data_IF_780027549911
#
_entry.id   IF_780027549911
#
_cell.length_a   1.000
_cell.length_b   1.000
_cell.length_c   1.000
_cell.angle_alpha   90.00
_cell.angle_beta   90.00
_cell.angle_gamma   90.00
#
_symmetry.space_group_name_H-M   'P 1'
#
loop_
_entity.id
_entity.type
_entity.pdbx_description
1 polymer ?
#
# COMPACT_ATOMS: atom_id res chain seq x y z
N UNK A 1 29.24 90.05 -2.86
CA UNK A 1 29.21 89.16 -4.22
C UNK A 1 28.34 88.09 -3.48
N UNK A 2 27.06 87.71 -3.85
CA UNK A 2 25.80 86.78 -3.67
C UNK A 2 26.71 84.91 -4.04
N UNK A 3 26.21 84.48 -2.81
CA UNK A 3 26.35 83.03 -2.84
C UNK A 3 25.21 82.37 -3.53
N UNK A 4 25.49 81.51 -4.36
CA UNK A 4 24.98 80.23 -5.25
C UNK A 4 23.93 79.42 -4.01
N UNK A 5 22.65 79.26 -4.10
CA UNK A 5 22.49 78.12 -3.53
C UNK A 5 22.46 76.90 -4.40
N UNK A 6 22.38 76.28 -4.12
CA UNK A 6 22.59 75.22 -5.24
C UNK A 6 21.69 74.32 -4.58
N UNK A 7 20.25 74.46 -5.10
CA UNK A 7 19.00 73.78 -4.75
C UNK A 7 18.89 72.29 -5.27
N UNK A 8 19.13 71.21 -4.82
CA UNK A 8 19.04 69.65 -5.05
C UNK A 8 18.18 68.77 -4.85
N UNK A 9 17.28 68.96 -5.92
CA UNK A 9 16.03 68.42 -6.00
C UNK A 9 16.21 67.41 -5.89
N UNK A 10 16.09 66.27 -5.22
CA UNK A 10 16.21 64.77 -5.05
C UNK A 10 14.73 63.71 -5.47
N UNK A 11 14.32 64.01 -6.06
CA UNK A 11 13.29 63.45 -6.39
C UNK A 11 13.40 62.04 -6.23
N UNK A 12 13.08 61.77 -5.00
CA UNK A 12 12.42 60.57 -4.80
C UNK A 12 11.56 59.25 -6.30
N UNK A 13 12.46 58.69 -6.97
CA UNK A 13 11.66 57.68 -7.37
C UNK A 13 11.36 56.08 -6.45
N UNK A 14 10.28 56.56 -6.28
CA UNK A 14 10.03 54.73 -5.51
C UNK A 14 9.85 54.00 -6.63
N UNK A 15 10.71 53.45 -7.17
CA UNK A 15 10.52 51.81 -7.46
C UNK A 15 9.83 51.43 -6.75
N UNK A 16 8.51 50.93 -7.17
CA UNK A 16 7.83 49.72 -7.16
C UNK A 16 8.28 48.66 -7.98
N UNK A 17 9.63 48.03 -7.39
CA UNK A 17 9.80 46.62 -7.42
C UNK A 17 8.82 45.69 -7.19
N UNK A 18 8.08 45.56 -8.05
CA UNK A 18 6.61 44.45 -7.50
C UNK A 18 7.80 43.07 -8.32
N UNK A 19 8.96 42.67 -7.02
CA UNK A 19 8.88 41.46 -6.94
C UNK A 19 7.94 40.24 -6.80
N UNK A 20 7.64 39.69 -8.14
CA UNK A 20 6.74 38.91 -8.19
C UNK A 20 7.02 38.09 -6.70
N UNK A 21 5.69 37.26 -6.21
CA UNK A 21 5.95 36.34 -5.51
C UNK A 21 6.84 35.26 -6.12
N UNK A 22 8.49 35.64 -5.77
CA UNK A 22 9.50 34.25 -6.12
C UNK A 22 8.57 32.81 -4.62
N UNK A 23 8.01 31.92 -5.48
CA UNK A 23 7.63 31.11 -4.43
C UNK A 23 8.90 30.77 -3.76
N UNK A 24 8.28 30.78 -2.66
CA UNK A 24 9.34 30.49 -1.64
C UNK A 24 9.34 29.40 -1.41
N UNK A 25 10.47 28.32 -0.78
CA UNK A 25 10.10 26.98 -0.34
C UNK A 25 11.30 27.03 0.79
N UNK A 26 10.73 26.43 1.40
CA UNK A 26 11.15 25.87 3.29
C UNK A 26 11.88 25.21 3.31
N UNK A 27 13.36 24.87 3.34
CA UNK A 27 13.98 23.98 2.92
C UNK A 27 14.58 24.14 4.46
N UNK A 28 14.72 22.42 5.01
CA UNK A 28 15.55 21.91 5.88
C UNK A 28 16.45 20.72 5.42
N UNK A 29 17.63 21.21 5.58
CA UNK A 29 18.83 20.38 4.98
C UNK A 29 20.30 20.70 6.03
N UNK A 30 20.04 20.90 7.04
CA UNK A 30 21.03 20.80 8.41
C UNK A 30 21.61 20.00 8.78
N UNK A 31 21.04 18.28 8.70
CA UNK A 31 20.82 17.07 9.25
C UNK A 31 20.67 17.26 10.97
N UNK A 32 20.06 18.22 10.85
CA UNK A 32 19.18 18.94 12.17
C UNK A 32 17.39 17.93 11.91
N UNK A 33 17.12 17.70 13.73
CA UNK A 33 15.66 17.79 14.09
C UNK A 33 15.06 18.90 14.17
N UNK A 34 13.92 19.20 13.26
CA UNK A 34 12.66 19.96 13.26
C UNK A 34 11.59 19.81 13.59
N UNK A 35 10.99 20.13 14.67
CA UNK A 35 9.46 20.00 15.34
C UNK A 35 8.73 21.38 14.43
N UNK A 36 7.90 20.77 13.80
CA UNK A 36 6.61 21.70 13.11
C UNK A 36 5.09 21.44 14.09
N UNK A 37 5.09 22.30 15.18
CA UNK A 37 3.53 22.68 15.80
C UNK A 37 2.99 23.79 15.12
N UNK A 38 3.02 24.19 14.04
CA UNK A 38 2.52 25.57 13.40
C UNK A 38 2.14 25.48 12.16
N UNK A 39 1.15 25.94 11.34
CA UNK A 39 1.20 26.27 10.04
C UNK A 39 2.05 26.71 9.41
N UNK A 40 2.69 25.50 8.06
CA UNK A 40 3.68 26.35 6.89
C UNK A 40 2.79 26.67 5.47
N UNK A 41 2.54 28.05 5.51
CA UNK A 41 2.25 28.45 4.57
C UNK A 41 3.22 28.48 2.99
N UNK A 42 3.87 27.13 2.95
CA UNK A 42 4.92 27.28 2.18
C UNK A 42 5.35 25.76 1.76
N UNK A 43 5.41 25.66 0.49
CA UNK A 43 6.07 23.98 0.10
C UNK A 43 7.87 24.28 0.90
N UNK A 44 7.80 22.67 1.62
CA UNK A 44 8.41 22.10 2.51
C UNK A 44 9.42 21.27 1.60
N UNK A 45 10.58 21.44 1.74
CA UNK A 45 11.57 20.07 0.95
C UNK A 45 12.71 20.17 2.20
N UNK A 46 12.61 18.40 2.42
CA UNK A 46 14.00 17.87 3.47
C UNK A 46 15.24 17.53 3.06
N UNK A 47 16.59 18.20 2.98
CA UNK A 47 17.81 17.58 2.30
C UNK A 47 17.75 17.51 0.97
N UNK A 48 16.70 18.39 0.28
CA UNK A 48 16.78 18.57 -1.27
C UNK A 48 17.87 19.38 -2.15
N UNK A 49 18.72 20.41 -1.26
CA UNK A 49 20.34 21.03 -1.90
C UNK A 49 20.99 20.52 -1.14
N UNK A 50 21.26 19.60 -0.15
CA UNK A 50 22.37 19.19 0.34
C UNK A 50 21.80 17.96 0.86
N UNK A 51 22.24 16.62 0.23
CA UNK A 51 21.69 15.51 -0.19
C UNK A 51 22.65 14.47 0.92
N UNK A 52 22.02 14.01 1.81
CA UNK A 52 22.85 12.68 2.46
C UNK A 52 23.41 13.20 3.84
N UNK A 53 22.35 14.52 4.47
CA UNK A 53 22.59 14.98 5.78
C UNK A 53 21.61 14.45 6.56
N UNK A 54 20.95 13.72 6.49
CA UNK A 54 19.60 12.77 7.71
C UNK A 54 19.06 13.71 8.12
N UNK A 55 18.41 14.77 7.72
CA UNK A 55 17.59 15.72 8.23
C UNK A 55 16.45 15.16 8.68
N UNK A 56 15.70 15.88 9.64
CA UNK A 56 14.41 14.97 10.63
C UNK A 56 13.82 15.76 10.65
N UNK A 57 12.25 15.53 9.91
CA UNK A 57 11.19 16.85 9.97
C UNK A 57 10.41 15.63 10.59
N UNK A 58 9.73 16.17 11.85
CA UNK A 58 8.63 16.11 13.17
C UNK A 58 7.35 17.08 12.57
N UNK A 59 5.72 16.49 11.80
CA UNK A 59 4.68 17.15 12.25
C UNK A 59 4.14 16.59 13.23
N UNK A 60 3.99 17.50 14.23
CA UNK A 60 3.32 17.44 15.65
C UNK A 60 1.85 17.91 15.44
N UNK A 61 1.45 17.42 16.61
CA UNK A 61 -0.19 18.53 16.99
C UNK A 61 -0.52 19.78 17.17
N UNK A 62 -1.12 20.55 16.11
CA UNK A 62 -1.06 21.66 15.79
C UNK A 62 -0.31 22.31 14.19
N UNK A 63 1.08 21.10 13.70
CA UNK A 63 1.55 21.46 12.90
C UNK A 63 0.53 21.58 11.68
N UNK A 64 0.50 22.10 10.62
CA UNK A 64 -0.03 21.73 9.42
C UNK A 64 0.78 22.36 8.01
N UNK A 65 0.22 21.54 7.07
CA UNK A 65 0.59 22.22 5.51
C UNK A 65 -0.56 21.92 4.36
N UNK A 66 -1.21 23.15 4.33
CA UNK A 66 -2.66 23.43 3.46
C UNK A 66 -2.61 22.98 2.41
N UNK A 67 -3.30 22.81 1.43
CA UNK A 67 -3.85 21.90 0.52
C UNK A 67 -2.61 22.70 -0.55
N UNK A 68 -2.22 23.69 -0.43
CA UNK A 68 -1.90 24.72 -1.85
C UNK A 68 -0.43 23.92 -1.96
N UNK A 69 0.16 23.53 -0.60
CA UNK A 69 1.79 23.33 -0.50
C UNK A 69 1.99 21.61 -0.44
N UNK A 70 3.22 20.74 -0.66
CA UNK A 70 3.70 19.80 -0.35
C UNK A 70 4.73 19.41 0.64
N UNK A 71 4.93 18.40 1.35
CA UNK A 71 5.86 18.28 1.70
C UNK A 71 6.67 16.81 1.26
N UNK A 72 8.38 17.15 0.79
CA UNK A 72 9.21 16.17 0.05
C UNK A 72 10.27 16.11 0.59
N UNK A 73 10.29 15.06 1.13
CA UNK A 73 11.89 14.70 1.55
C UNK A 73 12.61 13.67 0.23
N UNK A 74 13.59 14.07 0.64
CA UNK A 74 14.85 13.68 -0.14
C UNK A 74 15.93 12.63 0.08
N UNK A 75 16.80 12.07 -0.50
CA UNK A 75 17.88 10.96 -0.10
C UNK A 75 17.66 10.00 1.60
N UNK A 76 18.17 10.59 2.49
CA UNK A 76 18.12 9.79 3.41
C UNK A 76 17.72 10.95 5.07
N UNK A 77 16.55 11.32 4.27
CA UNK A 77 16.45 12.20 5.02
C UNK A 77 15.12 11.41 5.82
N UNK A 78 14.45 11.88 6.96
CA UNK A 78 13.78 11.12 8.59
C UNK A 78 12.34 12.16 8.14
N UNK A 79 11.42 11.86 7.64
CA UNK A 79 10.09 12.59 8.10
C UNK A 79 8.73 11.86 9.10
N UNK A 80 8.58 12.12 10.10
CA UNK A 80 7.52 11.57 11.31
C UNK A 80 6.47 12.42 11.27
N UNK A 81 5.25 12.03 10.87
CA UNK A 81 3.59 12.43 11.36
C UNK A 81 3.25 11.83 12.43
N UNK A 82 3.42 12.63 13.31
CA UNK A 82 3.11 12.16 14.83
C UNK A 82 1.95 12.57 15.12
N UNK A 83 1.45 14.04 14.36
CA UNK A 83 -0.26 14.60 14.70
C UNK A 83 -0.04 15.27 13.43
N UNK A 84 -1.31 16.18 13.67
CA UNK A 84 -1.33 17.24 12.83
C UNK A 84 -1.87 17.19 11.76
N UNK A 85 -1.55 18.17 10.17
CA UNK A 85 -2.22 17.28 8.79
C UNK A 85 -1.12 18.17 7.79
N UNK A 86 -1.34 17.00 6.72
CA UNK A 86 -0.58 17.44 5.56
C UNK A 86 -1.47 17.19 4.67
N UNK A 87 -2.20 18.52 4.14
CA UNK A 87 -3.50 18.11 3.22
C UNK A 87 -3.51 17.50 2.04
N UNK A 88 -2.51 17.89 1.50
CA UNK A 88 -1.79 17.89 0.09
C UNK A 88 -0.95 16.63 -0.20
N UNK A 89 0.19 16.44 -0.11
CA UNK A 89 1.38 15.49 -0.87
C UNK A 89 2.60 15.35 0.18
N UNK A 90 2.62 14.59 0.88
CA UNK A 90 3.94 14.10 1.74
C UNK A 90 4.72 12.81 0.36
N UNK A 91 5.72 13.23 -0.18
CA UNK A 91 6.39 13.37 -0.99
C UNK A 91 7.74 12.44 -0.33
N UNK A 92 7.92 11.47 -0.36
CA UNK A 92 9.13 10.40 0.07
C UNK A 92 10.29 10.35 -1.16
N UNK A 93 11.53 10.86 -1.51
CA UNK A 93 12.10 10.38 -2.99
C UNK A 93 13.37 9.69 -2.51
N UNK A 94 14.28 8.71 -2.82
CA UNK A 94 15.18 8.26 -3.00
C UNK A 94 15.41 7.33 -2.00
N UNK A 95 15.74 7.40 -0.52
CA UNK A 95 15.73 6.43 0.22
C UNK A 95 15.34 6.78 1.80
N UNK A 96 14.01 7.98 1.35
CA UNK A 96 13.86 8.82 2.49
C UNK A 96 12.61 7.89 3.46
N UNK A 97 12.81 7.97 4.77
CA UNK A 97 11.86 7.36 5.97
C UNK A 97 10.66 7.84 6.53
N UNK A 98 9.56 7.25 6.24
CA UNK A 98 8.22 8.34 6.99
C UNK A 98 7.50 7.26 7.76
N UNK A 99 7.28 8.09 8.54
CA UNK A 99 6.83 7.24 9.53
C UNK A 99 5.36 7.83 10.27
N UNK A 100 3.83 7.24 9.96
CA UNK A 100 2.84 7.92 10.22
C UNK A 100 2.37 7.33 11.61
N UNK A 101 2.00 7.71 12.88
CA UNK A 101 1.52 7.38 13.75
C UNK A 101 0.62 7.90 14.37
N UNK A 102 0.15 9.13 13.91
CA UNK A 102 -1.07 9.91 14.22
C UNK A 102 -1.47 11.07 12.95
N UNK A 103 -1.61 11.90 13.05
CA UNK A 103 -2.15 13.42 12.43
C UNK A 103 -2.88 12.58 11.14
N UNK A 104 -2.90 13.63 10.13
CA UNK A 104 -4.06 13.22 8.78
C UNK A 104 -2.59 13.89 7.61
N UNK A 105 -2.45 12.73 6.76
CA UNK A 105 -1.98 12.58 5.41
C UNK A 105 -2.53 12.79 4.22
N UNK A 106 -2.97 13.49 3.58
CA UNK A 106 -4.02 13.52 2.08
C UNK A 106 -5.29 13.90 2.72
N UNK A 107 -6.11 14.76 2.24
CA UNK A 107 -7.22 14.89 2.44
C UNK A 107 -8.77 14.66 1.19
N UNK A 108 -9.63 14.00 1.14
CA UNK A 108 -10.32 14.24 -0.06
C UNK A 108 -10.88 15.43 -0.17
N UNK A 109 -11.25 15.71 -1.69
CA UNK A 109 -11.52 14.59 -2.71
C UNK A 109 -10.15 15.34 -3.60
N UNK A 110 -8.97 15.49 -3.36
CA UNK A 110 -7.38 15.83 -3.87
C UNK A 110 -7.28 14.71 -4.09
N UNK A 111 -6.06 14.22 -5.26
CA UNK A 111 -5.24 13.11 -5.06
C UNK A 111 -4.22 13.20 -4.39
N UNK A 112 -4.28 13.17 -2.72
CA UNK A 112 -3.43 13.33 -1.98
C UNK A 112 -3.35 12.38 -1.22
N UNK A 113 -1.96 12.49 -0.43
CA UNK A 113 -1.71 10.97 0.54
C UNK A 113 -0.21 11.65 0.23
N UNK A 114 0.12 10.09 0.57
CA UNK A 114 1.85 9.67 0.97
C UNK A 114 2.27 9.18 -0.52
N UNK A 115 3.28 9.36 -1.30
CA UNK A 115 4.15 9.06 -2.24
C UNK A 115 5.83 8.43 -1.87
N UNK A 116 5.54 7.35 -2.14
CA UNK A 116 6.90 6.85 -1.98
C UNK A 116 7.75 6.59 -3.14
N UNK A 117 8.74 6.62 -3.86
CA UNK A 117 9.35 6.66 -4.41
C UNK A 117 10.77 5.89 -4.25
N UNK A 118 11.27 5.46 -5.65
CA UNK A 118 12.69 4.70 -5.75
C UNK A 118 12.90 3.90 -4.33
N UNK A 119 13.71 4.14 -3.06
CA UNK A 119 13.87 2.97 -2.16
C UNK A 119 13.24 3.60 -0.81
N UNK A 120 12.19 4.32 -0.68
CA UNK A 120 11.88 4.75 0.37
C UNK A 120 10.84 3.40 1.23
N UNK A 121 11.04 3.90 2.34
CA UNK A 121 10.51 3.11 3.80
C UNK A 121 9.18 4.16 4.35
N UNK A 122 8.61 3.57 4.60
CA UNK A 122 7.10 3.85 5.32
C UNK A 122 6.21 3.05 6.12
N UNK A 123 6.47 3.55 7.20
CA UNK A 123 6.04 3.19 8.32
C UNK A 123 4.52 3.36 8.88
N UNK A 124 3.71 3.07 9.05
CA UNK A 124 2.51 3.22 9.36
C UNK A 124 1.95 2.67 10.43
N UNK A 125 1.88 3.13 11.69
CA UNK A 125 1.24 2.65 12.97
C UNK A 125 -0.12 3.20 13.40
N UNK A 126 -0.17 4.29 13.02
CA UNK A 126 -1.39 5.34 13.45
C UNK A 126 -2.09 6.36 12.47
N UNK A 127 -2.67 6.95 12.45
CA UNK A 127 -3.25 7.87 11.63
C UNK A 127 -3.98 7.92 10.64
N UNK A 128 -4.30 8.82 9.73
CA UNK A 128 -5.50 8.59 8.23
C UNK A 128 -4.41 8.51 7.89
N UNK A 129 -4.63 7.93 6.74
CA UNK A 129 -4.25 8.20 4.93
C UNK A 129 -4.88 8.63 4.10
N UNK A 130 -5.11 9.33 2.87
CA UNK A 130 -6.02 9.40 1.84
C UNK A 130 -5.59 8.00 1.19
N UNK A 131 -4.69 8.42 -0.02
CA UNK A 131 -4.18 7.66 -0.45
C UNK A 131 -2.35 7.00 -0.41
N UNK A 132 -2.21 6.17 -0.54
CA UNK A 132 -0.49 5.58 -0.16
C UNK A 132 0.05 4.99 -1.46
N UNK A 133 0.80 5.68 -2.39
CA UNK A 133 1.17 4.81 -3.34
C UNK A 133 2.89 4.64 -3.26
N UNK A 134 3.32 3.34 -3.53
CA UNK A 134 4.76 2.71 -3.48
C UNK A 134 5.02 2.55 -4.43
N UNK A 135 6.19 2.83 -5.25
CA UNK A 135 7.13 2.86 -6.47
C UNK A 135 8.37 2.49 -6.44
N UNK A 136 8.75 2.23 -7.30
CA UNK A 136 10.57 1.16 -7.32
C UNK A 136 10.57 0.57 -6.74
N UNK A 137 11.50 0.21 -5.84
CA UNK A 137 11.73 -0.66 -4.59
C UNK A 137 11.51 -0.40 -3.51
N UNK A 138 10.63 0.33 -3.31
CA UNK A 138 9.96 1.54 -1.89
C UNK A 138 9.11 0.02 -1.05
N UNK A 139 9.14 0.38 0.52
CA UNK A 139 8.94 -0.63 1.44
C UNK A 139 8.24 0.16 1.85
N UNK A 140 6.55 -0.33 1.93
CA UNK A 140 5.43 -0.04 3.03
C UNK A 140 5.37 -1.46 3.77
N UNK A 141 5.13 -0.70 5.48
CA UNK A 141 4.91 -1.31 6.63
C UNK A 141 3.86 -1.12 7.13
N UNK A 142 2.50 -1.72 7.26
CA UNK A 142 1.40 -1.19 8.32
C UNK A 142 0.82 -2.01 9.45
N UNK A 143 0.66 -1.40 10.41
CA UNK A 143 0.29 -2.27 11.93
C UNK A 143 -0.65 -1.44 12.41
N UNK A 144 -1.23 -0.29 12.16
CA UNK A 144 -2.72 -0.15 12.13
C UNK A 144 -2.74 1.36 11.91
N UNK A 145 -3.77 2.38 12.21
CA UNK A 145 -3.80 3.26 11.12
C UNK A 145 -5.49 3.21 10.08
N UNK A 146 -6.18 4.33 9.44
CA UNK A 146 -6.68 4.03 8.62
C UNK A 146 -6.18 4.43 7.46
N UNK A 147 -6.00 3.54 5.87
CA UNK A 147 -5.73 4.04 4.75
C UNK A 147 -6.85 4.05 3.67
N UNK A 148 -7.25 5.04 3.41
CA UNK A 148 -8.45 4.60 2.29
C UNK A 148 -7.87 3.90 1.39
N UNK A 149 -6.85 3.86 -0.03
CA UNK A 149 -6.30 2.98 -0.57
C UNK A 149 -4.12 3.22 -0.82
N UNK A 150 -4.20 1.96 -0.41
CA UNK A 150 -2.87 1.77 -1.03
C UNK A 150 -2.20 1.11 -2.57
N UNK A 151 -1.74 1.54 -3.07
CA UNK A 151 -1.18 1.28 -4.51
C UNK A 151 0.43 0.78 -4.71
N UNK A 152 0.77 -0.25 -4.32
CA UNK A 152 2.09 -0.69 -4.74
C UNK A 152 1.97 -0.86 -6.13
N UNK A 153 3.32 -0.53 -6.75
CA UNK A 153 3.62 -0.79 -8.20
C UNK A 153 4.67 -1.04 -8.51
N UNK A 154 5.96 -1.72 -9.67
CA UNK A 154 6.91 -1.99 -10.07
C UNK A 154 7.12 -3.00 -8.80
N UNK A 155 8.38 -2.65 -8.23
CA UNK A 155 9.04 -3.43 -7.40
C UNK A 155 8.70 -3.67 -6.42
N UNK A 156 7.99 -2.69 -5.79
CA UNK A 156 7.65 -2.35 -4.04
C UNK A 156 7.03 -3.18 -3.45
N UNK A 157 7.42 -3.55 -2.02
CA UNK A 157 6.57 -4.26 -1.38
C UNK A 157 5.95 -3.81 -0.10
N UNK A 158 4.87 -4.45 0.08
CA UNK A 158 3.38 -3.57 1.46
C UNK A 158 3.68 -4.54 2.00
N UNK A 159 3.76 -4.92 3.35
CA UNK A 159 3.26 -5.62 4.35
C UNK A 159 2.62 -5.15 5.71
N UNK A 160 1.27 -5.77 5.82
CA UNK A 160 -0.09 -5.12 6.38
C UNK A 160 -0.23 -6.42 7.89
N UNK A 161 0.22 -6.01 8.65
CA UNK A 161 -0.41 -6.80 9.82
C UNK A 161 -1.26 -6.22 11.05
N UNK A 162 -1.95 -4.94 10.96
CA UNK A 162 -3.32 -4.28 11.14
C UNK A 162 -3.37 -3.17 10.73
N UNK A 163 -4.51 -2.07 10.89
CA UNK A 163 -4.98 -0.99 10.46
C UNK A 163 -6.49 -1.73 9.63
N UNK A 164 -7.17 -0.69 9.49
CA UNK A 164 -7.78 -0.60 8.46
C UNK A 164 -7.75 -0.12 7.25
N UNK A 165 -7.82 -0.74 5.99
CA UNK A 165 -7.59 -0.83 4.69
C UNK A 165 -9.40 -0.70 3.86
N UNK A 166 -9.30 0.50 2.83
CA UNK A 166 -10.16 0.63 2.08
C UNK A 166 -9.99 -0.23 0.99
N UNK A 167 -8.68 -0.10 0.32
CA UNK A 167 -8.41 -0.95 -0.82
C UNK A 167 -6.59 -0.82 -0.73
N UNK A 168 -6.53 -2.11 -1.33
CA UNK A 168 -5.18 -2.87 -1.39
C UNK A 168 -5.10 -3.12 -2.93
N UNK A 169 -4.39 -2.27 -3.83
CA UNK A 169 -4.14 -2.36 -5.20
C UNK A 169 -2.86 -3.18 -5.82
N UNK A 170 -2.72 -4.15 -6.11
CA UNK A 170 -1.11 -4.33 -6.14
C UNK A 170 -1.08 -4.64 -7.59
N UNK A 171 -0.36 -4.02 -7.98
CA UNK A 171 0.00 -3.51 -9.73
C UNK A 171 1.19 -3.59 -10.17
N UNK A 172 1.37 -4.27 -11.27
CA UNK A 172 2.75 -4.11 -11.92
C UNK A 172 3.37 -5.24 -11.13
N UNK A 173 4.66 -5.66 -10.98
CA UNK A 173 5.54 -6.58 -10.57
C UNK A 173 5.34 -6.59 -8.61
N UNK A 174 4.72 -6.28 -8.33
CA UNK A 174 4.80 -4.98 -7.02
C UNK A 174 4.50 -6.52 -5.91
N UNK A 175 4.39 -6.45 -4.46
CA UNK A 175 4.04 -8.07 -3.53
C UNK A 175 3.28 -7.08 -2.43
N UNK A 176 2.43 -7.77 -2.14
CA UNK A 176 1.72 -7.64 -0.60
C UNK A 176 1.62 -8.85 -0.19
N UNK A 177 1.98 -8.91 1.36
CA UNK A 177 1.53 -9.81 2.38
C UNK A 177 0.96 -9.09 3.38
N UNK A 178 -0.03 -10.02 3.85
CA UNK A 178 -1.24 -9.33 4.60
C UNK A 178 -1.51 -10.65 5.54
N UNK A 179 -1.11 -10.03 7.05
CA UNK A 179 -1.81 -11.23 8.22
C UNK A 179 -2.52 -11.27 8.90
N UNK A 180 -3.20 -9.54 9.16
CA UNK A 180 -4.28 -9.02 9.87
C UNK A 180 -4.66 -7.66 8.99
N UNK A 181 -5.12 -7.23 10.10
CA UNK A 181 -5.86 -5.94 9.76
C UNK A 181 -7.78 -6.50 9.42
N UNK A 182 -8.31 -5.15 8.34
CA UNK A 182 -9.52 -5.00 8.24
C UNK A 182 -9.45 -4.30 6.66
N UNK A 183 -9.50 -5.31 5.34
CA UNK A 183 -9.06 -4.85 4.34
C UNK A 183 -10.69 -4.84 3.18
N UNK A 184 -11.22 -3.97 2.79
CA UNK A 184 -12.89 -3.78 2.07
C UNK A 184 -12.26 -4.50 0.58
N UNK A 185 -11.45 -4.27 0.02
CA UNK A 185 -10.87 -4.52 -0.91
C UNK A 185 -9.50 -4.81 -1.43
N UNK A 186 -9.26 -6.17 -1.91
CA UNK A 186 -7.65 -6.53 -2.51
C UNK A 186 -8.17 -6.28 -4.01
N UNK A 187 -7.18 -6.02 -4.98
CA UNK A 187 -7.10 -6.14 -5.91
C UNK A 187 -5.75 -6.47 -6.02
N UNK A 188 -5.39 -7.65 -7.42
CA UNK A 188 -4.18 -7.80 -7.96
C UNK A 188 -3.88 -7.77 -9.75
N UNK A 189 -3.39 -7.44 -10.23
CA UNK A 189 -3.78 -6.53 -11.56
C UNK A 189 -2.15 -6.70 -12.40
N UNK A 190 -1.95 -7.51 -12.98
CA UNK A 190 -0.98 -7.36 -14.49
C UNK A 190 0.14 -8.41 -14.02
N UNK A 191 1.00 -8.20 -13.04
CA UNK A 191 1.44 -9.44 -12.46
C UNK A 191 2.02 -8.83 -11.17
N UNK A 192 1.07 -8.44 -10.24
CA UNK A 192 1.17 -8.15 -8.81
C UNK A 192 0.80 -9.58 -7.93
N UNK A 193 1.70 -9.89 -6.91
CA UNK A 193 1.49 -11.26 -6.25
C UNK A 193 0.88 -10.73 -4.73
N UNK A 194 -0.10 -11.05 -4.14
CA UNK A 194 -0.90 -10.89 -2.41
C UNK A 194 -0.73 -12.15 -2.09
N UNK A 195 -0.54 -12.17 -0.80
CA UNK A 195 -0.34 -13.57 -0.07
C UNK A 195 -0.94 -12.81 1.06
N UNK A 196 -1.78 -14.19 1.81
CA UNK A 196 -2.90 -13.49 2.75
C UNK A 196 -2.67 -14.91 3.96
N UNK A 197 -2.42 -14.72 4.83
CA UNK A 197 -2.06 -15.34 5.75
C UNK A 197 -3.34 -15.45 7.06
N UNK A 198 -3.89 -14.05 7.41
CA UNK A 198 -4.88 -13.83 8.16
C UNK A 198 -5.61 -12.66 7.73
N UNK A 199 -6.39 -11.71 8.75
CA UNK A 199 -6.85 -10.78 8.77
C UNK A 199 -8.44 -10.78 8.22
N UNK A 200 -9.18 -9.64 8.28
CA UNK A 200 -10.39 -9.97 7.64
C UNK A 200 -10.66 -8.82 5.72
N UNK A 201 -11.08 -9.53 5.22
CA UNK A 201 -11.24 -9.12 3.66
C UNK A 201 -12.59 -9.44 3.17
N UNK A 202 -13.02 -8.48 2.72
CA UNK A 202 -14.45 -8.21 1.76
C UNK A 202 -14.57 -9.15 0.60
N UNK A 203 -13.27 -8.28 -0.29
CA UNK A 203 -13.23 -8.74 -1.34
C UNK A 203 -12.06 -8.98 -2.04
N UNK A 204 -12.03 -10.02 -2.78
CA UNK A 204 -10.51 -10.29 -3.69
C UNK A 204 -11.07 -9.91 -5.51
N UNK A 205 -10.44 -9.57 -6.15
CA UNK A 205 -10.13 -9.49 -7.79
C UNK A 205 -9.08 -9.25 -7.92
N UNK A 206 -8.91 -10.40 -8.78
CA UNK A 206 -7.43 -10.86 -9.29
C UNK A 206 -7.74 -11.04 -11.14
N UNK A 207 -7.11 -10.08 -11.66
CA UNK A 207 -6.88 -10.00 -12.86
C UNK A 207 -5.72 -10.09 -13.88
N UNK A 208 -5.60 -9.72 -15.21
CA UNK A 208 -4.19 -10.15 -15.46
C UNK A 208 -3.21 -11.23 -15.84
N UNK A 209 -2.18 -11.42 -15.41
CA UNK A 209 -1.49 -12.48 -14.95
C UNK A 209 -0.74 -12.58 -13.65
N UNK A 210 -1.61 -11.74 -12.40
CA UNK A 210 -1.34 -11.62 -11.49
C UNK A 210 -2.26 -12.65 -10.61
N UNK A 211 -1.31 -12.83 -9.09
CA UNK A 211 -1.30 -14.15 -8.42
C UNK A 211 -1.72 -13.39 -6.92
N UNK A 212 -2.83 -14.22 -6.37
CA UNK A 212 -3.23 -14.54 -4.68
C UNK A 212 -2.88 -15.65 -4.46
N UNK A 213 -2.68 -15.86 -3.08
CA UNK A 213 -2.42 -17.29 -2.98
C UNK A 213 -3.40 -16.66 -1.56
N UNK A 214 -4.39 -17.63 -0.45
CA UNK A 214 -4.86 -17.21 0.22
C UNK A 214 -4.47 -18.67 1.59
N UNK A 215 -4.20 -18.49 2.82
CA UNK A 215 -3.93 -19.60 3.12
C UNK A 215 -4.62 -19.81 4.73
N UNK A 216 -5.37 -18.41 5.02
CA UNK A 216 -5.65 -17.92 6.16
C UNK A 216 -6.55 -16.55 6.41
N UNK A 217 -7.50 -16.22 7.46
CA UNK A 217 -7.94 -15.09 7.31
C UNK A 217 -9.88 -15.11 7.19
N UNK A 218 -10.43 -14.29 7.32
CA UNK A 218 -12.08 -13.84 6.89
C UNK A 218 -12.26 -13.68 5.84
N UNK A 219 -12.83 -14.21 4.93
CA UNK A 219 -13.65 -14.22 3.70
C UNK A 219 -14.92 -13.39 3.96
N UNK A 220 -15.50 -12.63 3.70
CA UNK A 220 -16.70 -11.56 4.46
C UNK A 220 -17.83 -11.56 3.10
N UNK A 221 -17.44 -11.51 1.91
CA UNK A 221 -18.05 -11.59 0.42
C UNK A 221 -17.81 -12.97 -0.47
N UNK A 222 -16.77 -12.31 -1.54
CA UNK A 222 -16.42 -12.59 -2.92
C UNK A 222 -15.21 -12.52 -3.54
N UNK A 223 -14.82 -13.71 -4.36
CA UNK A 223 -13.65 -13.49 -5.09
C UNK A 223 -14.37 -13.50 -7.03
N UNK A 224 -13.40 -12.63 -7.84
CA UNK A 224 -13.73 -12.55 -8.48
C UNK A 224 -12.12 -12.44 -9.74
N UNK A 225 -12.51 -13.41 -10.48
CA UNK A 225 -11.11 -13.72 -11.55
C UNK A 225 -11.39 -13.55 -12.96
N UNK A 226 -10.31 -12.72 -13.61
CA UNK A 226 -10.36 -12.94 -14.55
C UNK A 226 -9.11 -12.98 -15.69
N UNK A 227 -9.01 -12.66 -17.06
CA UNK A 227 -7.94 -13.07 -17.93
C UNK A 227 -7.13 -14.27 -17.71
N UNK A 228 -5.97 -14.22 -16.54
CA UNK A 228 -4.79 -15.26 -16.74
C UNK A 228 -4.50 -15.35 -15.28
N UNK A 229 -5.22 -14.74 -13.96
CA UNK A 229 -5.34 -14.28 -12.94
C UNK A 229 -5.33 -16.01 -12.17
N UNK A 230 -4.77 -15.97 -11.31
CA UNK A 230 -4.83 -17.49 -10.21
C UNK A 230 -4.98 -16.92 -9.14
N UNK A 231 -5.58 -17.46 -8.36
CA UNK A 231 -5.90 -17.59 -6.85
C UNK A 231 -5.74 -18.93 -6.44
N UNK A 232 -4.78 -19.09 -5.27
CA UNK A 232 -4.34 -20.24 -5.16
C UNK A 232 -4.75 -20.79 -3.28
N UNK A 233 -5.49 -21.41 -3.27
CA UNK A 233 -6.26 -21.46 -2.11
C UNK A 233 -6.01 -22.43 -1.07
N UNK A 234 -4.59 -23.07 0.21
CA UNK A 234 -4.23 -23.87 0.64
C UNK A 234 -5.31 -24.44 1.98
N UNK A 235 -5.39 -25.30 1.48
CA UNK A 235 -6.78 -25.90 2.73
C UNK A 235 -7.35 -27.00 2.61
N UNK A 236 -8.34 -27.64 3.50
CA UNK A 236 -9.29 -29.05 3.49
C UNK A 236 -10.45 -28.71 3.89
N UNK A 237 -10.82 -29.81 3.05
CA UNK A 237 -12.62 -29.89 2.81
C UNK A 237 -13.14 -28.90 2.04
N UNK A 238 -12.88 -28.94 0.64
CA UNK A 238 -12.88 -27.91 -0.51
C UNK A 238 -14.52 -28.72 -0.80
N UNK A 239 -15.49 -27.64 -0.96
CA UNK A 239 -16.74 -28.45 -1.98
C UNK A 239 -17.08 -27.01 -2.53
N UNK A 240 -17.73 -27.24 -3.80
CA UNK A 240 -18.36 -26.09 -4.22
C UNK A 240 -19.70 -26.74 -4.61
N UNK A 241 -20.43 -25.70 -4.12
CA UNK A 241 -22.41 -25.66 -4.60
C UNK A 241 -22.59 -26.92 -3.63
N UNK A 242 -22.09 -26.87 -2.10
CA UNK A 242 -22.08 -27.95 -1.39
C UNK A 242 -21.60 -29.56 -1.78
N UNK A 243 -20.90 -29.62 -2.64
CA UNK A 243 -20.36 -30.96 -3.77
C UNK A 243 -18.79 -30.93 -3.22
N UNK A 244 -18.31 -32.14 -2.36
CA UNK A 244 -17.16 -32.11 -2.21
C UNK A 244 -16.12 -32.13 -3.63
N UNK A 245 -14.92 -31.47 -3.46
CA UNK A 245 -14.17 -31.46 -5.09
C UNK A 245 -12.98 -32.19 -5.11
N UNK A 246 -12.04 -31.91 -3.64
CA UNK A 246 -10.72 -32.36 -3.66
C UNK A 246 -9.59 -31.71 -4.03
N UNK A 247 -9.11 -31.47 -4.09
CA UNK A 247 -7.76 -30.82 -4.78
C UNK A 247 -7.61 -30.77 -6.72
N UNK A 248 -8.33 -29.85 -6.93
CA UNK A 248 -8.60 -29.68 -8.37
C UNK A 248 -8.19 -28.26 -8.61
N UNK A 249 -8.09 -28.21 -10.28
CA UNK A 249 -7.84 -26.31 -10.58
C UNK A 249 -9.47 -26.24 -11.10
N UNK A 250 -9.90 -24.98 -10.54
CA UNK A 250 -11.45 -24.71 -11.07
C UNK A 250 -11.20 -24.02 -11.89
N UNK A 251 -12.23 -23.82 -13.28
CA UNK A 251 -11.77 -23.10 -14.12
C UNK A 251 -13.01 -22.20 -14.24
N UNK A 252 -13.22 -21.25 -15.67
CA UNK A 252 -14.35 -20.86 -16.08
C UNK A 252 -15.61 -21.96 -17.13
N UNK A 253 -16.94 -21.76 -16.55
CA UNK A 253 -17.55 -22.35 -17.31
C UNK A 253 -17.88 -22.22 -18.89
N UNK A 254 -18.17 -20.75 -19.02
CA UNK A 254 -18.51 -20.01 -20.35
C UNK A 254 -17.52 -19.71 -21.28
N UNK A 255 -16.18 -19.69 -20.57
CA UNK A 255 -14.77 -18.80 -21.38
C UNK A 255 -15.31 -17.51 -21.17
N UNK A 256 -16.34 -16.73 -20.94
CA UNK A 256 -16.43 -15.06 -20.78
C UNK A 256 -16.02 -14.16 -20.21
N UNK A 257 -16.05 -13.18 -19.62
CA UNK A 257 -16.11 -12.41 -18.67
C UNK A 257 -16.90 -12.69 -17.58
N UNK A 258 -16.34 -12.48 -16.34
CA UNK A 258 -16.33 -13.10 -15.03
C UNK A 258 -18.16 -12.78 -14.82
N UNK A 259 -18.24 -11.71 -15.57
CA UNK A 259 -20.02 -11.31 -15.59
C UNK A 259 -20.86 -11.87 -16.44
N UNK A 260 -20.20 -12.86 -16.98
CA UNK A 260 -21.62 -13.64 -17.72
C UNK A 260 -21.43 -14.62 -16.69
N UNK A 261 -20.47 -15.16 -16.18
CA UNK A 261 -19.82 -16.84 -15.29
C UNK A 261 -21.50 -16.67 -14.65
N UNK A 262 -21.55 -17.85 -13.88
CA UNK A 262 -22.40 -18.32 -12.98
C UNK A 262 -21.71 -18.04 -11.73
N UNK A 263 -22.75 -17.12 -10.33
CA UNK A 263 -22.20 -17.26 -9.31
C UNK A 263 -22.31 -18.98 -8.65
N UNK A 264 -20.95 -19.30 -7.79
CA UNK A 264 -20.77 -20.51 -7.64
C UNK A 264 -20.26 -20.62 -5.93
N UNK A 265 -20.29 -21.33 -5.30
CA UNK A 265 -20.27 -21.14 -3.96
C UNK A 265 -19.35 -21.68 -3.01
N UNK A 266 -17.65 -21.54 -2.76
CA UNK A 266 -16.90 -22.28 -2.55
C UNK A 266 -16.66 -22.09 -1.35
N UNK A 267 -16.78 -23.53 -0.24
CA UNK A 267 -17.11 -23.64 1.03
C UNK A 267 -15.73 -24.73 1.42
N UNK A 268 -14.61 -24.39 2.31
CA UNK A 268 -13.89 -25.02 2.59
C UNK A 268 -13.35 -24.68 4.15
N UNK A 269 -11.76 -25.54 4.65
CA UNK A 269 -10.97 -25.09 6.12
C UNK A 269 -9.73 -24.32 5.55
N UNK A 270 -9.31 -23.44 5.54
CA UNK A 270 -8.25 -23.07 4.99
C UNK A 270 -7.10 -23.31 5.90
N UNK A 271 -5.69 -23.08 5.58
CA UNK A 271 -4.81 -23.89 6.69
C UNK A 271 -4.35 -23.36 8.07
N UNK A 272 -5.15 -22.11 7.83
CA UNK A 272 -5.07 -21.55 9.51
C UNK A 272 -5.96 -21.70 10.35
N UNK A 273 -7.03 -22.98 9.88
CA UNK A 273 -7.94 -23.33 10.38
C UNK A 273 -9.44 -22.39 10.58
N UNK A 274 -9.24 -21.29 9.43
CA UNK A 274 -10.66 -20.65 9.39
C UNK A 274 -11.61 -21.31 8.08
N UNK A 275 -12.33 -20.97 8.58
CA UNK A 275 -13.90 -21.16 7.66
C UNK A 275 -13.85 -20.26 6.54
N UNK A 276 -13.84 -20.69 4.84
CA UNK A 276 -14.12 -20.54 4.14
C UNK A 276 -15.40 -20.83 3.53
N UNK A 277 -16.44 -19.83 3.05
CA UNK A 277 -17.58 -19.99 2.42
C UNK A 277 -17.96 -18.62 2.03
N UNK A 278 -17.61 -18.46 1.11
CA UNK A 278 -17.85 -17.36 -0.37
C UNK A 278 -18.37 -17.62 -1.60
N UNK A 279 -18.84 -16.91 -2.28
CA UNK A 279 -19.39 -16.82 -3.86
C UNK A 279 -17.80 -16.23 -4.61
N UNK A 280 -18.14 -16.71 -5.75
CA UNK A 280 -17.06 -16.63 -6.41
C UNK A 280 -17.52 -16.57 -8.38
N UNK A 281 -16.54 -15.98 -9.08
CA UNK A 281 -16.90 -16.19 -10.80
C UNK A 281 -15.76 -15.87 -11.32
N UNK A 282 -15.65 -16.94 -12.45
CA UNK A 282 -14.32 -17.09 -13.14
C UNK A 282 -14.32 -16.94 -14.32
N UNK A 283 -13.92 -15.85 -15.33
CA UNK A 283 -13.58 -15.25 -16.56
C UNK A 283 -12.55 -15.80 -17.20
N UNK A 284 -12.78 -15.76 -18.26
CA UNK A 284 -11.38 -15.77 -19.29
C UNK A 284 -10.84 -17.09 -19.02
N UNK A 285 -9.41 -16.85 -19.13
CA UNK A 285 -8.57 -18.43 -18.78
C UNK A 285 -8.55 -18.38 -17.44
N UNK A 286 -8.66 -17.75 -16.51
CA UNK A 286 -8.41 -17.55 -14.95
C UNK A 286 -8.61 -18.49 -14.28
N UNK A 287 -8.08 -19.20 -13.72
CA UNK A 287 -8.56 -20.07 -12.18
C UNK A 287 -7.87 -19.80 -10.85
N UNK A 288 -9.06 -20.94 -9.95
CA UNK A 288 -8.53 -21.33 -8.61
C UNK A 288 -7.95 -22.31 -8.74
N UNK A 289 -6.72 -22.62 -7.80
CA UNK A 289 -6.33 -23.78 -7.49
C UNK A 289 -6.37 -24.13 -5.53
N UNK A 290 -6.96 -25.60 -5.69
CA UNK A 290 -7.18 -25.87 -4.25
C UNK A 290 -5.96 -26.42 -3.69
N UNK A 291 -5.49 -26.06 -3.19
CA UNK A 291 -4.02 -27.29 -2.40
C UNK A 291 -4.12 -27.88 -1.10
N UNK A 292 -3.30 -29.11 -1.13
CA UNK A 292 -3.79 -29.46 0.29
C UNK A 292 -2.97 -29.00 1.61
N UNK A 293 -2.84 -29.41 2.45
CA UNK A 293 -2.69 -28.79 4.07
C UNK A 293 -0.63 -29.69 3.77
N UNK A 294 0.34 -29.11 3.87
CA UNK A 294 1.55 -29.74 3.60
C UNK A 294 1.77 -30.72 4.34
N UNK A 295 1.20 -30.69 5.78
CA UNK A 295 1.47 -31.95 6.44
C UNK A 295 0.48 -33.49 6.02
N UNK A 296 -0.47 -32.98 5.12
CA UNK A 296 -0.99 -34.23 4.10
C UNK A 296 0.15 -35.06 3.57
N UNK A 297 0.39 -34.02 2.75
CA UNK A 297 1.99 -35.21 1.68
C UNK A 297 2.83 -35.21 2.62
N UNK A 298 3.54 -35.54 3.96
CA UNK A 298 4.35 -35.75 4.45
C UNK A 298 3.75 -36.89 5.09
N UNK A 299 2.73 -37.03 5.67
CA UNK A 299 1.99 -38.26 6.23
C UNK A 299 1.54 -39.26 5.02
N UNK A 300 1.18 -38.61 3.76
CA UNK A 300 0.98 -39.60 2.80
C UNK A 300 2.33 -40.20 2.30
N UNK A 301 3.31 -39.70 2.55
CA UNK A 301 4.92 -39.70 1.79
C UNK A 301 5.34 -40.93 3.03
N UNK A 302 5.42 -40.55 4.11
CA UNK A 302 5.80 -41.69 5.32
C UNK A 302 5.05 -42.71 5.17
N UNK A 303 3.76 -42.68 5.29
CA UNK A 303 2.86 -43.81 5.05
C UNK A 303 3.27 -44.94 4.29
N UNK A 304 3.34 -43.64 2.62
CA UNK A 304 3.97 -44.74 1.63
C UNK A 304 5.19 -45.99 1.92
N UNK A 305 6.11 -45.17 2.48
CA UNK A 305 7.44 -45.84 2.97
C UNK A 305 7.65 -46.69 3.85
N UNK A 306 6.35 -46.65 5.00
CA UNK A 306 6.05 -47.63 6.14
C UNK A 306 5.48 -48.66 5.56
N UNK A 307 4.55 -48.69 4.81
CA UNK A 307 4.04 -49.89 3.66
C UNK A 307 5.05 -50.45 2.79
N UNK A 308 5.80 -50.00 2.11
CA UNK A 308 6.76 -50.33 1.48
C UNK A 308 8.06 -51.31 1.77
N UNK A 309 8.15 -50.44 3.20
CA UNK A 309 9.10 -51.34 4.23
C UNK A 309 8.37 -52.88 4.95
N UNK A 310 7.29 -52.85 4.96
CA UNK A 310 6.27 -54.06 5.64
C UNK A 310 6.40 -55.31 4.76
N UNK A 311 6.57 -55.12 3.12
CA UNK A 311 6.53 -55.88 2.37
C UNK A 311 7.53 -56.74 2.09
N UNK A 312 9.14 -55.84 2.47
CA UNK A 312 10.37 -56.78 2.27
C UNK A 312 10.77 -57.64 3.52
N UNK A 313 9.96 -57.91 4.39
CA UNK A 313 10.57 -58.78 5.93
C UNK A 313 9.45 -59.55 6.18
N UNK A 314 8.48 -60.20 5.40
CA UNK A 314 8.06 -61.60 5.08
C UNK A 314 7.83 -62.31 3.52
#
# INVERSE_FOLDING_TARGET
MKSKRVEMLVAAAVLFVSVSPVMAVIEFNGGLTHDIDYEINDDVWVDCLSPGMGTTLNMLEGGSIPFDYRLEGFEDSIINVLGGSIYTLLIANDSTQVTVSGGVVGERPSRSGLFAYDSSQVTVTGGEIDQLDASGTSQVAVSGGVIEDIHPSFSSQVTVTGGAIGRLDAWGSSQATVSGGAIEKIYARDAGRVAVTGGIVDHYVVSGNSQITISGGLLTEYFRLQDNAVLTMDGSDFAVDGTPVGYIELATILGGWFLDEPHRRLTGTLLNGDSLDSDFQIGHSAKIILVPEPATILLLGFGGLALVRGRRGG
#
